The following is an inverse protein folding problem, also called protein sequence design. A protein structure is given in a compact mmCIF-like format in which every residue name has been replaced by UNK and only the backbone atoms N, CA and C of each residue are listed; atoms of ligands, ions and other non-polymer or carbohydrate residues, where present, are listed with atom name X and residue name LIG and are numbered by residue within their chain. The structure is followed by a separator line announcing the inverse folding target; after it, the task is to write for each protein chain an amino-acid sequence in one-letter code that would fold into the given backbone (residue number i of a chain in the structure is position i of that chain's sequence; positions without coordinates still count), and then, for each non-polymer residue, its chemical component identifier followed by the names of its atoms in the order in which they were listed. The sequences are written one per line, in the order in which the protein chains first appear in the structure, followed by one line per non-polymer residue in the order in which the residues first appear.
data_IF_332298690811
#
_entry.id   IF_332298690811
#
_cell.length_a   1.000
_cell.length_b   1.000
_cell.length_c   1.000
_cell.angle_alpha   90.00
_cell.angle_beta   90.00
_cell.angle_gamma   90.00
#
_symmetry.space_group_name_H-M   'P 1'
#
loop_
_entity.id
_entity.type
_entity.pdbx_description
1 polymer ?
#
# COMPACT_ATOMS: atom_id res chain seq x y z
N UNK A 1 22.45 15.39 -4.62
CA UNK A 1 22.22 15.02 -3.45
C UNK A 1 20.67 13.94 -3.75
N UNK A 2 21.36 12.77 -3.68
CA UNK A 2 20.27 11.64 -3.52
C UNK A 2 19.76 11.78 -2.74
N UNK A 3 18.11 12.13 -3.08
CA UNK A 3 17.34 12.19 -2.33
C UNK A 3 16.88 10.85 -1.92
N UNK A 4 17.18 10.40 -0.66
CA UNK A 4 17.40 9.09 -0.09
C UNK A 4 15.80 8.71 0.59
N UNK A 5 15.28 7.61 0.66
CA UNK A 5 14.03 7.84 1.04
C UNK A 5 14.22 8.41 2.46
N UNK A 6 13.38 9.39 2.90
CA UNK A 6 13.34 10.18 4.32
C UNK A 6 12.64 10.42 5.03
N UNK A 7 12.41 10.00 6.14
CA UNK A 7 11.31 9.37 6.77
C UNK A 7 10.58 11.08 7.11
N UNK A 8 10.83 11.81 7.53
CA UNK A 8 9.57 13.15 7.56
C UNK A 8 9.37 13.63 6.36
N UNK A 9 9.60 13.97 5.52
CA UNK A 9 9.73 14.05 4.32
C UNK A 9 8.48 13.00 3.29
N UNK A 10 9.00 11.75 3.34
CA UNK A 10 7.79 11.09 3.20
C UNK A 10 6.39 11.14 4.02
N UNK A 11 6.44 11.12 5.16
CA UNK A 11 5.20 11.11 6.16
C UNK A 11 4.45 12.33 5.52
N UNK A 12 5.12 13.71 5.79
CA UNK A 12 4.56 15.06 4.90
C UNK A 12 4.01 15.20 3.59
N UNK A 13 4.82 14.67 2.67
CA UNK A 13 3.69 13.90 2.04
C UNK A 13 3.08 13.03 1.84
N UNK A 14 3.07 12.05 2.17
CA UNK A 14 1.62 11.11 2.19
C UNK A 14 0.52 11.97 2.98
N UNK A 15 0.93 12.83 4.16
CA UNK A 15 -0.13 13.38 4.54
C UNK A 15 -0.93 14.65 3.48
N UNK A 16 -0.02 15.09 2.66
CA UNK A 16 -0.53 16.24 1.53
C UNK A 16 -1.34 15.66 0.56
N UNK A 17 -0.76 13.58 -0.01
CA UNK A 17 -1.77 13.77 -0.73
C UNK A 17 -3.03 12.76 -0.21
N UNK A 18 -2.31 12.26 1.22
CA UNK A 18 -3.91 11.70 1.83
C UNK A 18 -5.25 12.97 1.93
N UNK A 19 -4.45 14.11 2.07
CA UNK A 19 -5.74 15.09 2.33
C UNK A 19 -6.51 15.46 0.91
N UNK A 20 -5.54 15.39 0.29
CA UNK A 20 -5.93 16.13 -1.69
C UNK A 20 -7.05 14.60 -1.74
N UNK A 21 -7.08 13.39 -1.41
CA UNK A 21 -7.83 12.31 -2.40
C UNK A 21 -8.38 11.97 -1.15
N UNK A 22 -8.83 12.66 0.16
CA UNK A 22 -9.52 11.95 1.19
C UNK A 22 -10.85 11.48 0.80
N UNK A 23 -11.71 11.90 -0.04
CA UNK A 23 -13.49 12.33 -0.34
C UNK A 23 -12.94 10.89 -1.38
N UNK A 24 -12.04 10.68 -2.36
CA UNK A 24 -11.72 9.92 -3.26
C UNK A 24 -11.26 8.58 -3.09
N UNK A 25 -10.70 8.66 -1.62
CA UNK A 25 -10.17 7.24 -1.31
C UNK A 25 -11.54 6.71 -0.45
N UNK A 26 -12.03 7.55 0.43
CA UNK A 26 -13.24 7.38 1.49
C UNK A 26 -14.18 6.28 0.20
N UNK A 27 -14.93 7.31 -0.34
CA UNK A 27 -15.53 7.26 -1.65
C UNK A 27 -15.48 5.90 -2.29
N UNK A 28 -14.26 5.38 -2.89
CA UNK A 28 -13.65 3.96 -3.43
C UNK A 28 -13.51 2.78 -2.72
N UNK A 29 -13.51 2.85 -1.15
CA UNK A 29 -13.19 2.25 -0.17
C UNK A 29 -15.20 1.64 0.13
N UNK A 30 -16.04 2.90 0.20
CA UNK A 30 -17.67 2.76 0.14
C UNK A 30 -18.03 1.41 -0.63
N UNK A 31 -17.61 2.03 -1.95
CA UNK A 31 -18.22 1.52 -2.97
C UNK A 31 -17.60 0.03 -2.90
N UNK A 32 -16.30 -0.43 -2.61
CA UNK A 32 -15.72 -1.60 -2.50
C UNK A 32 -16.16 -2.32 -1.49
N UNK A 33 -16.72 -2.02 -0.21
CA UNK A 33 -17.39 -2.88 0.49
C UNK A 33 -18.77 -3.42 0.54
N UNK A 34 -19.12 -2.27 -0.40
CA UNK A 34 -21.32 -2.33 -0.62
C UNK A 34 -20.57 -3.55 -1.92
N UNK A 35 -19.68 -3.66 -2.72
CA UNK A 35 -19.69 -4.33 -3.55
C UNK A 35 -18.52 -5.72 -3.67
N UNK A 36 -18.33 -5.86 -2.34
CA UNK A 36 -17.39 -7.08 -1.84
C UNK A 36 -17.90 -8.77 -1.94
N UNK A 37 -19.31 -8.24 -2.14
CA UNK A 37 -20.28 -9.69 -1.45
C UNK A 37 -20.87 -9.86 -3.05
N UNK A 38 -20.58 -9.02 -4.27
CA UNK A 38 -20.88 -9.74 -5.42
C UNK A 38 -19.91 -10.44 -6.19
N UNK A 39 -20.15 -11.63 -6.38
CA UNK A 39 -19.21 -12.52 -7.07
C UNK A 39 -18.26 -11.96 -8.56
N UNK A 40 -17.20 -12.21 -8.82
CA UNK A 40 -16.91 -11.66 -10.13
C UNK A 40 -16.93 -9.75 -10.31
N UNK A 41 -17.62 -8.94 -9.84
CA UNK A 41 -17.44 -7.44 -9.24
C UNK A 41 -16.10 -7.33 -8.40
N UNK A 42 -16.16 -8.15 -7.28
CA UNK A 42 -15.49 -8.12 -5.97
C UNK A 42 -13.72 -8.38 -6.07
N UNK A 43 -13.74 -9.56 -7.34
CA UNK A 43 -12.49 -9.34 -8.07
C UNK A 43 -11.65 -8.37 -8.50
N UNK A 44 -12.72 -7.37 -9.16
CA UNK A 44 -12.12 -6.12 -10.27
C UNK A 44 -11.86 -4.97 -8.80
N UNK A 45 -12.70 -5.30 -8.14
CA UNK A 45 -12.53 -4.08 -7.23
C UNK A 45 -11.39 -3.84 -5.95
N UNK A 46 -11.37 -5.52 -5.74
CA UNK A 46 -10.10 -5.89 -4.57
C UNK A 46 -9.08 -5.22 -4.98
N UNK A 47 -8.63 -6.03 -6.71
CA UNK A 47 -7.72 -5.40 -7.32
C UNK A 47 -7.43 -3.71 -7.81
N UNK A 48 -8.40 -3.06 -8.24
CA UNK A 48 -8.75 -1.56 -8.00
C UNK A 48 -8.30 -0.99 -6.54
N UNK A 49 -8.58 -1.60 -5.58
CA UNK A 49 -8.33 -0.52 -4.34
C UNK A 49 -6.89 -1.29 -4.09
N UNK A 50 -5.91 -2.32 -4.68
CA UNK A 50 -4.80 -2.38 -4.50
C UNK A 50 -3.81 -1.42 -5.47
N UNK A 51 -4.56 -1.05 -6.55
CA UNK A 51 -4.12 -0.01 -7.33
C UNK A 51 -3.61 1.44 -6.72
N UNK A 52 -4.91 1.75 -5.85
CA UNK A 52 -5.02 3.33 -5.46
C UNK A 52 -3.45 3.72 -5.03
N UNK A 53 -2.56 3.31 -4.02
CA UNK A 53 -1.25 3.85 -4.43
C UNK A 53 -0.33 3.54 -5.17
N UNK A 54 -0.52 2.99 -6.46
CA UNK A 54 0.34 3.65 -7.36
C UNK A 54 -0.52 4.43 -8.25
N UNK A 55 -1.95 4.78 -9.02
CA UNK A 55 -2.38 6.00 -9.05
C UNK A 55 -1.79 7.53 -8.22
N UNK A 56 -1.71 7.56 -7.07
CA UNK A 56 -1.43 8.32 -6.03
C UNK A 56 -0.05 8.74 -6.10
N UNK A 57 0.57 7.43 -6.43
CA UNK A 57 2.63 7.90 -6.70
C UNK A 57 2.40 8.65 -8.14
N UNK A 58 1.86 8.58 -8.56
CA UNK A 58 1.88 9.28 -10.33
C UNK A 58 0.99 10.97 -9.87
N UNK A 59 0.71 11.27 -8.78
CA UNK A 59 -0.07 12.53 -8.71
C UNK A 59 -1.39 12.88 -9.05
N UNK A 60 -2.01 11.33 -9.16
CA UNK A 60 -3.28 11.26 -9.95
C UNK A 60 -4.65 12.02 -8.71
N UNK A 61 -5.08 12.72 -9.43
CA UNK A 61 -6.68 12.47 -8.46
C UNK A 61 -7.37 11.53 -8.66
N UNK A 62 -8.37 10.48 -7.72
CA UNK A 62 -8.44 9.25 -8.44
C UNK A 62 -10.03 9.57 -8.43
N UNK A 63 -10.88 9.23 -9.56
CA UNK A 63 -12.00 8.87 -9.97
C UNK A 63 -12.36 7.78 -8.92
N UNK A 64 -13.17 7.84 -7.80
CA UNK A 64 -13.77 6.72 -7.03
C UNK A 64 -14.65 5.67 -7.60
N UNK A 65 -14.90 6.20 -9.01
CA UNK A 65 -15.57 5.14 -10.25
C UNK A 65 -14.59 3.98 -10.69
N UNK A 66 -13.45 4.53 -10.66
CA UNK A 66 -12.53 3.80 -11.38
C UNK A 66 -12.54 2.25 -11.34
N UNK A 67 -12.64 2.47 -9.59
CA UNK A 67 -12.81 0.80 -9.21
C UNK A 67 -13.37 -0.30 -9.98
N UNK A 68 -14.24 0.16 -10.49
CA UNK A 68 -15.51 -0.67 -11.81
C UNK A 68 -14.37 -0.90 -13.14
N UNK A 69 -13.36 -0.42 -13.50
CA UNK A 69 -12.81 -0.86 -15.05
C UNK A 69 -12.56 -2.07 -14.95
N UNK A 70 -12.93 -2.42 -16.62
CA UNK A 70 -12.81 -4.10 -16.48
C UNK A 70 -11.13 -4.36 -16.54
N UNK A 71 -10.33 -2.90 -16.49
CA UNK A 71 -8.50 -3.50 -17.04
C UNK A 71 -8.63 -4.37 -15.87
N UNK A 72 -9.18 -4.06 -14.54
CA UNK A 72 -8.58 -4.80 -13.30
C UNK A 72 -8.89 -6.20 -13.53
N UNK A 73 -9.81 -6.35 -13.92
CA UNK A 73 -10.22 -8.07 -14.44
C UNK A 73 -9.19 -9.00 -15.01
N UNK A 74 -8.58 -7.83 -16.03
CA UNK A 74 -7.81 -8.79 -17.23
C UNK A 74 -6.70 -9.35 -16.69
N UNK A 75 -5.77 -8.82 -15.30
CA UNK A 75 -4.72 -9.36 -14.85
C UNK A 75 -5.08 -9.97 -13.56
N UNK A 76 -6.18 -10.03 -13.22
CA UNK A 76 -6.79 -11.20 -12.10
C UNK A 76 -6.08 -12.20 -11.74
N UNK A 77 -5.63 -13.38 -12.75
CA UNK A 77 -5.34 -14.75 -13.24
C UNK A 77 -3.48 -14.27 -12.33
N UNK A 78 -2.61 -13.18 -13.03
CA UNK A 78 -1.39 -13.00 -12.08
C UNK A 78 -1.50 -12.63 -10.57
N UNK A 79 -2.49 -11.73 -10.87
CA UNK A 79 -2.91 -11.15 -9.14
C UNK A 79 -2.84 -12.23 -8.07
N UNK A 80 -3.91 -12.59 -8.40
CA UNK A 80 -4.06 -14.17 -7.77
C UNK A 80 -2.97 -14.85 -7.43
N UNK A 81 -1.94 -15.33 -8.20
CA UNK A 81 -0.98 -16.49 -8.33
C UNK A 81 0.14 -14.77 -7.38
N UNK A 82 0.91 -14.29 -7.66
CA UNK A 82 1.38 -13.58 -6.87
C UNK A 82 1.22 -13.37 -5.55
N UNK A 83 -0.38 -13.13 -4.89
CA UNK A 83 -0.72 -12.72 -4.07
C UNK A 83 -0.54 -14.27 -3.11
N UNK A 84 -0.76 -15.36 -4.14
CA UNK A 84 -0.66 -16.63 -3.62
C UNK A 84 0.57 -17.10 -2.85
N UNK A 85 1.55 -17.11 -4.43
CA UNK A 85 2.93 -16.74 -3.50
C UNK A 85 3.54 -16.31 -2.54
N UNK A 86 3.16 -14.67 -2.27
CA UNK A 86 3.72 -14.11 -1.32
C UNK A 86 3.07 -14.30 0.02
N UNK A 87 1.63 -14.92 0.17
CA UNK A 87 0.86 -15.72 1.33
C UNK A 87 1.62 -16.74 2.16
N UNK A 88 2.12 -17.73 0.77
CA UNK A 88 2.87 -19.11 0.91
C UNK A 88 3.78 -18.90 1.68
N UNK A 89 4.33 -17.65 0.90
CA UNK A 89 6.26 -16.93 1.14
C UNK A 89 6.68 -16.72 2.76
N UNK A 90 5.83 -15.56 3.07
CA UNK A 90 5.47 -15.56 4.48
C UNK A 90 5.57 -15.88 5.12
N UNK A 91 4.51 -16.82 4.82
CA UNK A 91 3.43 -18.04 5.61
C UNK A 91 5.13 -19.20 5.84
N UNK A 92 5.77 -19.29 4.97
CA UNK A 92 6.77 -20.03 5.46
C UNK A 92 7.61 -19.68 6.75
N UNK A 93 7.92 -18.34 6.02
CA UNK A 93 8.61 -17.43 6.59
C UNK A 93 8.24 -17.37 8.37
N UNK A 94 7.08 -16.56 8.61
CA UNK A 94 6.39 -17.39 9.74
C UNK A 94 6.35 -18.84 10.64
N UNK A 95 6.94 -19.73 10.23
CA UNK A 95 7.13 -20.91 10.40
C UNK A 95 8.22 -21.33 10.88
N UNK A 96 9.61 -20.32 10.38
CA UNK A 96 10.69 -20.60 10.92
C UNK A 96 10.87 -19.13 11.74
N UNK A 97 10.52 -18.24 11.84
CA UNK A 97 10.38 -17.66 12.74
C UNK A 97 9.77 -16.07 12.50
N UNK A 98 9.07 -15.19 13.22
CA UNK A 98 8.44 -13.47 13.06
C UNK A 98 9.53 -12.78 11.91
N UNK A 99 10.91 -12.81 12.73
CA UNK A 99 11.64 -12.03 11.77
C UNK A 99 12.15 -11.91 10.44
N UNK A 100 12.36 -13.62 9.85
CA UNK A 100 12.08 -14.06 8.49
C UNK A 100 10.71 -13.58 6.99
N UNK A 101 9.24 -13.53 8.07
CA UNK A 101 8.45 -13.20 7.09
C UNK A 101 8.07 -11.51 7.58
N UNK A 102 9.07 -11.21 8.54
CA UNK A 102 9.01 -9.51 8.82
C UNK A 102 9.59 -8.73 7.22
N UNK A 103 11.07 -9.45 7.17
CA UNK A 103 11.71 -9.13 6.09
C UNK A 103 11.33 -9.57 4.68
N UNK A 104 11.10 -10.83 4.35
CA UNK A 104 10.17 -10.85 2.79
C UNK A 104 8.63 -10.41 2.88
N UNK A 105 8.03 -10.26 3.98
CA UNK A 105 7.29 -8.90 3.63
C UNK A 105 7.34 -7.61 3.20
N UNK A 106 8.20 -7.21 4.00
CA UNK A 106 9.05 -5.78 3.18
C UNK A 106 9.60 -6.20 1.80
N UNK A 107 10.19 -6.85 1.54
CA UNK A 107 11.04 -7.35 0.82
C UNK A 107 10.04 -7.44 -0.77
N UNK A 108 9.11 -8.12 -0.47
CA UNK A 108 7.70 -7.97 -1.36
C UNK A 108 6.32 -7.09 -1.51
N UNK A 109 7.01 -5.99 -0.84
CA UNK A 109 5.62 -5.12 -0.36
C UNK A 109 5.36 -4.38 -1.59
N UNK A 110 6.19 -4.02 -2.71
CA UNK A 110 6.16 -3.26 -3.80
C UNK A 110 5.49 -4.35 -4.76
N UNK A 111 5.49 -5.86 -4.75
CA UNK A 111 5.88 -6.43 -6.00
C UNK A 111 4.00 -6.35 -6.33
N UNK A 112 3.01 -6.02 -5.87
CA UNK A 112 1.37 -6.16 -6.25
C UNK A 112 1.14 -4.95 -6.54
N UNK A 113 2.53 -3.27 -6.58
CA UNK A 113 2.24 -2.55 -7.33
C UNK A 113 2.81 -1.96 -8.60
N UNK A 114 4.10 -3.31 -8.60
CA UNK A 114 4.86 -3.39 -9.92
C UNK A 114 4.14 -3.95 -10.90
N UNK A 115 3.32 -5.54 -10.47
CA UNK A 115 1.92 -6.00 -11.26
C UNK A 115 1.67 -4.84 -11.75
N UNK A 116 0.20 -4.13 -10.71
CA UNK A 116 -0.52 -3.25 -11.74
C UNK A 116 0.20 -2.57 -12.36
N UNK A 117 1.19 -1.65 -11.91
CA UNK A 117 1.80 -0.46 -12.70
C UNK A 117 2.70 -0.67 -14.29
N UNK A 118 3.42 -1.92 -14.15
CA UNK A 118 4.68 -2.40 -15.22
C UNK A 118 4.02 -3.24 -15.78
N UNK A 119 2.44 -3.91 -15.29
CA UNK A 119 2.72 -5.08 -15.78
C UNK A 119 3.17 -6.28 -16.51
N UNK A 120 4.47 -6.49 -15.27
CA UNK A 120 5.27 -7.72 -15.78
C UNK A 120 4.72 -8.81 -14.73
N UNK A 121 5.43 -10.14 -15.18
CA UNK A 121 4.90 -11.67 -14.24
C UNK A 121 5.38 -11.50 -13.30
N UNK A 122 4.20 -11.91 -12.36
CA UNK A 122 4.08 -12.24 -10.82
C UNK A 122 5.86 -12.76 -10.28
N UNK A 123 6.55 -13.56 -10.96
CA UNK A 123 7.58 -13.53 -10.61
C UNK A 123 9.01 -12.34 -10.85
N UNK A 124 8.68 -11.64 -11.72
CA UNK A 124 9.35 -10.51 -11.80
C UNK A 124 9.56 -9.90 -10.95
N UNK A 125 7.57 -9.25 -10.70
CA UNK A 125 7.19 -8.75 -9.67
C UNK A 125 7.95 -8.59 -7.81
N UNK A 126 8.35 -10.01 -8.00
CA UNK A 126 8.65 -9.91 -6.50
C UNK A 126 10.19 -10.21 -6.67
N UNK A 127 11.16 -10.28 -7.71
CA UNK A 127 12.45 -10.12 -7.59
C UNK A 127 12.79 -8.37 -7.60
N UNK A 128 11.96 -7.71 -8.68
CA UNK A 128 12.40 -6.64 -8.60
C UNK A 128 11.95 -5.67 -7.42
N UNK A 129 10.69 -6.05 -6.72
CA UNK A 129 10.24 -5.53 -5.49
C UNK A 129 11.45 -5.92 -4.35
N UNK A 130 12.19 -6.95 -4.37
CA UNK A 130 13.36 -7.05 -3.38
C UNK A 130 14.59 -6.23 -4.07
N UNK A 131 14.70 -6.56 -4.70
CA UNK A 131 15.43 -5.35 -5.49
C UNK A 131 15.61 -3.81 -5.04
N UNK A 132 14.26 -3.44 -5.21
CA UNK A 132 14.19 -1.91 -5.25
C UNK A 132 13.98 -1.43 -3.41
N UNK A 133 13.63 -2.47 -2.87
CA UNK A 133 13.26 -2.77 -0.91
C UNK A 133 15.02 -2.98 -0.60
N UNK A 134 15.82 -3.15 -1.35
CA UNK A 134 17.12 -3.49 -0.84
C UNK A 134 17.40 -2.03 -0.63
N UNK A 135 18.74 -1.68 0.92
CA UNK A 135 18.82 -0.65 1.51
C UNK A 135 18.02 0.12 2.04
N UNK A 136 16.74 -0.10 1.91
CA UNK A 136 15.58 0.70 2.36
C UNK A 136 14.39 -0.05 3.12
N UNK A 137 14.75 -1.17 3.59
CA UNK A 137 13.75 -2.33 4.27
C UNK A 137 13.43 -1.52 5.96
N UNK A 138 15.07 -1.39 6.43
CA UNK A 138 14.56 -0.62 7.81
C UNK A 138 13.44 0.79 8.21
N UNK A 139 13.97 1.22 6.78
CA UNK A 139 13.23 2.79 6.59
C UNK A 139 11.08 2.82 6.06
N UNK A 140 11.55 1.49 5.26
CA UNK A 140 10.33 1.04 5.42
C UNK A 140 9.63 0.59 6.56
N UNK A 141 10.47 -0.58 7.51
CA UNK A 141 9.57 -0.71 8.49
C UNK A 141 9.09 0.13 9.23
N UNK A 142 10.14 0.94 10.15
CA UNK A 142 9.72 2.04 10.83
C UNK A 142 8.67 3.21 10.30
N UNK A 143 8.13 3.10 8.52
CA UNK A 143 7.73 4.04 8.31
C UNK A 143 6.25 3.94 8.46
N UNK A 144 5.80 2.59 8.40
CA UNK A 144 4.67 1.83 8.33
C UNK A 144 4.79 1.43 10.10
N UNK A 145 5.54 0.87 10.97
CA UNK A 145 5.48 0.94 12.10
C UNK A 145 4.99 1.76 12.82
N UNK A 146 5.53 3.50 12.81
CA UNK A 146 5.30 4.64 12.97
C UNK A 146 3.41 5.02 12.81
N UNK A 147 3.24 5.06 11.36
CA UNK A 147 2.21 5.13 11.16
C UNK A 147 0.79 3.93 12.09
N UNK A 148 0.99 2.71 12.08
CA UNK A 148 0.34 1.59 12.57
C UNK A 148 0.30 2.21 14.32
N UNK A 149 1.70 2.54 14.59
CA UNK A 149 1.69 3.03 16.68
C UNK A 149 0.59 4.39 16.46
N UNK A 150 0.86 5.72 15.92
CA UNK A 150 -0.36 6.58 16.13
C UNK A 150 -1.86 5.55 15.68
N UNK A 151 -2.24 4.87 14.64
CA UNK A 151 -3.17 4.75 14.41
C UNK A 151 -3.89 3.83 15.72
N UNK A 152 -2.61 3.05 16.31
CA UNK A 152 -3.11 2.22 17.53
C UNK A 152 -3.25 3.54 18.92
N UNK A 153 -2.71 4.17 18.94
CA UNK A 153 -2.66 4.76 20.23
C UNK A 153 -3.91 5.66 19.94
N UNK A 154 -4.10 5.96 19.11
CA UNK A 154 -5.27 6.91 18.33
C UNK A 154 -6.82 6.19 18.77
N UNK A 155 -6.71 4.77 18.40
CA UNK A 155 -8.03 3.86 19.04
C UNK A 155 -8.04 3.13 20.13
N UNK A 156 -6.81 3.39 21.08
CA UNK A 156 -6.61 2.92 22.30
C UNK A 156 -7.19 4.04 22.72
N UNK A 157 -7.46 5.14 22.91
CA UNK A 157 -8.10 6.77 23.36
C UNK A 157 -9.41 6.92 23.00
N UNK A 158 -9.79 6.21 21.67
CA UNK A 158 -11.20 6.47 21.19
C UNK A 158 -12.10 5.26 22.05
N UNK A 159 -11.56 4.43 22.21
CA UNK A 159 -12.07 3.26 23.12
C UNK A 159 -12.56 3.77 24.29
N UNK A 160 -11.52 4.14 25.27
CA UNK A 160 -11.86 4.79 26.05
C UNK A 160 -12.67 6.05 26.68
N UNK A 161 -13.24 6.35 25.42
CA UNK A 161 -13.84 7.87 26.10
C UNK A 161 -15.60 7.70 25.73
N UNK A 162 -16.36 7.67 27.23
CA UNK A 162 -17.56 6.97 26.74
C UNK A 162 -18.38 8.46 25.75
N UNK A 163 -19.47 7.96 25.15
CA UNK A 163 -20.70 8.65 24.23
C UNK A 163 -19.85 9.02 22.97
N UNK A 164 -18.27 9.81 22.83
CA UNK A 164 -18.07 10.34 21.31
C UNK A 164 -16.75 9.17 21.14
N UNK A 165 -16.44 8.26 21.85
CA UNK A 165 -15.04 7.21 21.23
C UNK A 165 -15.75 6.69 19.99
N UNK A 166 -17.10 6.51 20.04
CA UNK A 166 -17.25 5.33 18.98
C UNK A 166 -17.12 6.43 17.84
N UNK A 167 -17.22 7.78 17.71
CA UNK A 167 -17.10 8.80 16.40
C UNK A 167 -15.77 8.60 16.32
N UNK A 168 -14.95 8.59 17.21
CA UNK A 168 -13.25 8.71 16.99
C UNK A 168 -12.49 8.06 16.66
N UNK A 169 -13.17 6.56 17.12
CA UNK A 169 -12.34 5.35 16.23
C UNK A 169 -12.83 5.23 14.53
N UNK A 170 -14.31 5.74 14.82
CA UNK A 170 -14.24 5.34 12.56
C UNK A 170 -13.58 6.27 11.95
N UNK A 171 -13.71 7.86 13.06
CA UNK A 171 -12.93 8.64 12.17
C UNK A 171 -11.28 8.25 12.11
N UNK A 172 -10.68 8.19 13.19
CA UNK A 172 -9.33 7.52 13.38
C UNK A 172 -9.02 6.31 12.48
N UNK A 173 -9.93 5.31 11.68
CA UNK A 173 -9.93 3.80 10.88
C UNK A 173 -9.72 5.11 9.32
N UNK A 174 -10.80 5.24 9.19
CA UNK A 174 -10.96 6.34 7.69
C UNK A 174 -9.77 6.84 7.45
N UNK A 175 -9.57 8.10 8.28
CA UNK A 175 -8.17 8.96 8.46
C UNK A 175 -6.63 7.60 8.29
N UNK A 176 -6.72 7.11 9.22
CA UNK A 176 -5.51 6.24 8.90
C UNK A 176 -5.86 4.93 7.34
N UNK A 177 -6.83 4.84 7.08
CA UNK A 177 -6.73 4.24 5.42
C UNK A 177 -5.69 5.12 4.39
N UNK A 178 -6.76 6.31 4.33
CA UNK A 178 -6.22 7.21 3.74
C UNK A 178 -4.49 7.56 3.53
N UNK A 179 -3.99 7.51 5.09
CA UNK A 179 -2.72 7.74 5.58
C UNK A 179 -1.84 6.44 5.11
N UNK A 180 -2.01 4.89 5.12
CA UNK A 180 -1.56 4.06 4.48
C UNK A 180 -1.89 3.65 3.47
N UNK A 181 -2.71 4.30 2.62
CA UNK A 181 -2.64 4.02 1.28
C UNK A 181 -1.58 5.13 0.38
N UNK A 182 -1.82 6.20 0.91
CA UNK A 182 -0.83 7.30 0.52
C UNK A 182 0.66 7.45 1.21
N UNK A 183 1.08 6.41 2.23
CA UNK A 183 2.38 6.26 2.61
C UNK A 183 2.53 5.42 1.40
N UNK A 184 2.33 4.58 1.33
CA UNK A 184 2.83 3.29 0.07
C UNK A 184 2.27 3.71 -1.27
N UNK A 185 1.90 4.45 -1.43
CA UNK A 185 1.94 5.81 -2.61
C UNK A 185 3.54 6.39 -2.48
N UNK A 186 3.68 7.08 -1.52
CA UNK A 186 5.12 7.66 -1.30
C UNK A 186 6.49 6.73 -1.66
N UNK A 187 6.36 5.72 -0.89
CA UNK A 187 6.98 4.75 -0.47
C UNK A 187 7.42 4.35 -2.41
N UNK A 188 6.75 3.97 -2.59
CA UNK A 188 6.39 3.46 -3.84
C UNK A 188 6.73 3.94 -5.16
N UNK A 189 6.61 5.62 -5.05
CA UNK A 189 7.12 6.34 -6.06
C UNK A 189 9.05 7.33 -5.74
N UNK A 190 9.30 7.38 -4.22
CA UNK A 190 10.48 7.39 -3.92
C UNK A 190 11.50 6.23 -4.65
N UNK A 191 10.97 4.55 -4.16
CA UNK A 191 11.69 3.66 -4.90
C UNK A 191 11.97 3.54 -6.08
N UNK A 192 10.51 3.92 -7.00
CA UNK A 192 10.80 4.23 -8.13
C UNK A 192 12.14 5.23 -9.22
N UNK A 193 11.86 6.40 -8.36
CA UNK A 193 13.06 6.84 -8.54
C UNK A 193 14.56 6.91 -8.54
N UNK A 194 14.54 6.20 -7.41
CA UNK A 194 15.87 5.36 -7.07
C UNK A 194 16.40 4.80 -7.99
N UNK A 195 15.62 3.89 -8.28
CA UNK A 195 15.81 2.82 -9.31
C UNK A 195 16.18 2.75 -10.64
N UNK A 196 15.37 4.07 -11.15
CA UNK A 196 15.47 5.08 -12.43
C UNK A 196 16.45 5.92 -12.71
N UNK A 197 17.80 5.82 -11.23
CA UNK A 197 19.28 6.37 -11.28
C UNK A 197 19.95 5.70 -11.58
N UNK A 198 20.18 5.15 -13.02
CA UNK A 198 21.41 3.93 -12.67
C UNK A 198 22.65 5.18 -12.60
N UNK A 199 23.31 4.28 -12.00
CA UNK A 199 25.15 4.51 -11.78
C UNK A 199 25.87 5.27 -12.34
N UNK A 200 25.39 7.05 -12.65
CA UNK A 200 25.73 7.65 -13.59
C UNK A 200 26.39 8.74 -12.86
N UNK A 201 27.55 7.49 -11.77
CA UNK A 201 29.16 8.26 -11.34
C UNK A 201 29.89 7.27 -10.24
N UNK A 202 30.35 6.44 -11.29
CA UNK A 202 31.41 5.55 -10.46
C UNK A 202 32.32 5.82 -11.69
#
# INVERSE_FOLDING_TARGET
MNEKLSFMPSLTDAYVIGMKNVTSIVVAVILYVLTVWIPYINVGTTIAISNLPVELSKGKVISPLSIFDAKYRNVMGEYFLLQGVMAAGIGIGFAFLVIPAIVISISWSMAVYLLLDKKISWAQCLTESNKMTMGYKWKIFFLQLALAFVIFITLMIGTNIPYIGWLIVHIAVIVGLCAAVSLNAVIYRELQKNDEKPAAAE
#
